data_IF_355903287497
#
_entry.id   IF_355903287497
#
_cell.length_a   1.000
_cell.length_b   1.000
_cell.length_c   1.000
_cell.angle_alpha   90.00
_cell.angle_beta   90.00
_cell.angle_gamma   90.00
#
_symmetry.space_group_name_H-M   'P 1'
#
loop_
_entity.id
_entity.type
_entity.pdbx_description
1 polymer ?
#
# COMPACT_ATOMS: atom_id res chain seq x y z
N UNK A 1 53.92 7.24 1.17
CA UNK A 1 52.93 7.66 1.66
C UNK A 1 51.94 8.34 1.13
N UNK A 2 50.82 7.58 1.17
CA UNK A 2 49.05 7.57 0.33
C UNK A 2 48.36 9.17 1.10
N UNK A 3 48.84 10.24 0.70
CA UNK A 3 48.19 11.74 0.46
C UNK A 3 46.68 11.15 -0.43
N UNK A 4 45.95 10.41 0.90
CA UNK A 4 44.50 9.92 0.91
C UNK A 4 43.72 10.68 1.75
N UNK A 5 42.76 11.00 1.38
CA UNK A 5 41.70 11.70 1.98
C UNK A 5 41.68 13.25 2.82
N UNK A 6 42.35 14.44 2.17
CA UNK A 6 42.26 15.52 3.21
C UNK A 6 40.53 15.85 3.51
N UNK A 7 40.43 16.58 5.09
CA UNK A 7 39.28 16.73 5.23
C UNK A 7 38.21 18.07 3.91
N UNK A 8 38.95 18.18 3.29
CA UNK A 8 38.44 18.90 2.12
C UNK A 8 37.57 18.45 1.25
N UNK A 9 38.48 17.01 0.94
CA UNK A 9 37.66 15.98 0.17
C UNK A 9 36.12 15.23 0.51
N UNK A 10 36.54 14.77 1.92
CA UNK A 10 35.79 14.38 2.62
C UNK A 10 34.18 15.68 2.67
N UNK A 11 34.76 17.19 2.64
CA UNK A 11 33.60 17.91 2.52
C UNK A 11 32.31 17.90 1.27
N UNK A 12 33.34 17.90 0.25
CA UNK A 12 32.93 17.77 -1.14
C UNK A 12 32.05 16.20 -1.20
N UNK A 13 32.62 15.35 -0.77
CA UNK A 13 32.06 13.65 -0.81
C UNK A 13 30.62 13.72 0.10
N UNK A 14 30.86 14.25 1.19
CA UNK A 14 29.31 15.10 1.94
C UNK A 14 28.35 15.70 1.46
N UNK A 15 28.91 16.50 0.56
CA UNK A 15 27.68 18.09 0.08
C UNK A 15 26.80 17.32 -0.97
N UNK A 16 27.89 16.60 -2.10
CA UNK A 16 27.41 15.49 -3.00
C UNK A 16 26.45 14.17 -2.55
N UNK A 17 26.74 13.53 -1.75
CA UNK A 17 25.69 12.87 -1.25
C UNK A 17 24.78 13.15 -0.64
N UNK A 18 24.62 14.38 0.17
CA UNK A 18 23.46 14.94 0.95
C UNK A 18 23.01 15.54 -0.55
N UNK A 19 23.04 16.15 -1.47
CA UNK A 19 22.19 16.65 -2.38
C UNK A 19 21.52 15.27 -3.26
N UNK A 20 22.62 14.43 -3.56
CA UNK A 20 21.75 13.16 -3.87
C UNK A 20 20.46 12.32 -2.72
N UNK A 21 20.66 12.23 -1.56
CA UNK A 21 19.30 11.99 -0.85
C UNK A 21 18.61 12.23 -0.83
N UNK A 22 18.59 14.20 -0.88
CA UNK A 22 17.57 15.37 -0.97
C UNK A 22 16.57 14.98 -1.86
N UNK A 23 17.23 14.39 -3.34
CA UNK A 23 16.39 14.11 -4.39
C UNK A 23 15.63 12.97 -4.34
N UNK A 24 16.29 12.01 -3.85
CA UNK A 24 15.98 10.30 -3.47
C UNK A 24 14.70 9.95 -2.41
N UNK A 25 14.41 10.72 -1.49
CA UNK A 25 13.82 10.66 -0.72
C UNK A 25 12.26 10.52 -1.27
N UNK A 26 12.30 11.95 -2.06
CA UNK A 26 10.62 12.74 -1.94
C UNK A 26 10.35 12.01 -3.16
N UNK A 27 11.16 11.55 -3.90
CA UNK A 27 10.89 10.56 -5.32
C UNK A 27 10.35 9.03 -4.75
N UNK A 28 11.13 8.82 -3.64
CA UNK A 28 10.74 6.93 -3.68
C UNK A 28 9.30 7.44 -2.53
N UNK A 29 9.17 8.08 -2.11
CA UNK A 29 7.92 8.34 -1.00
C UNK A 29 6.95 9.06 -1.67
N UNK A 30 6.96 9.58 -3.08
CA UNK A 30 5.46 9.43 -3.90
C UNK A 30 5.43 8.01 -4.86
N UNK A 31 6.28 7.72 -5.07
CA UNK A 31 6.24 6.50 -5.58
C UNK A 31 5.55 5.37 -5.05
N UNK A 32 5.91 5.42 -3.72
CA UNK A 32 5.66 4.21 -2.39
C UNK A 32 3.87 4.80 -2.30
N UNK A 33 3.56 5.82 -2.02
CA UNK A 33 1.79 6.46 -2.32
C UNK A 33 1.15 5.84 -3.23
N UNK A 34 1.77 5.78 -4.65
CA UNK A 34 1.09 5.40 -5.51
C UNK A 34 1.30 3.64 -5.58
N UNK A 35 1.87 2.81 -5.49
CA UNK A 35 2.11 1.61 -5.28
C UNK A 35 0.75 0.99 -3.64
N UNK A 36 0.95 1.74 -3.35
CA UNK A 36 -0.41 1.82 -2.09
C UNK A 36 -1.46 1.81 -2.66
N UNK A 37 -2.04 2.55 -3.48
CA UNK A 37 -2.97 2.98 -3.92
C UNK A 37 -3.47 1.57 -4.91
N UNK A 38 -2.65 1.62 -5.58
CA UNK A 38 -3.17 0.46 -6.71
C UNK A 38 -2.75 -1.02 -6.09
N UNK A 39 -1.86 -1.03 -4.79
CA UNK A 39 -2.41 -2.31 -4.17
C UNK A 39 -3.66 -2.36 -3.76
N UNK A 40 -4.09 -1.33 -3.25
CA UNK A 40 -5.66 -0.81 -2.56
C UNK A 40 -6.67 -1.42 -3.72
N UNK A 41 -6.42 -0.85 -5.06
CA UNK A 41 -7.14 -1.05 -5.79
C UNK A 41 -7.23 -2.67 -6.56
N UNK A 42 -6.29 -3.08 -6.32
CA UNK A 42 -6.18 -4.30 -6.45
C UNK A 42 -7.11 -5.37 -5.28
N UNK A 43 -7.04 -5.00 -4.13
CA UNK A 43 -7.20 -5.53 -3.22
C UNK A 43 -9.40 -5.59 -3.09
N UNK A 44 -9.38 -4.11 -3.47
CA UNK A 44 -10.97 -4.21 -3.72
C UNK A 44 -11.03 -5.32 -4.73
N UNK A 45 -10.55 -5.65 -5.43
CA UNK A 45 -11.64 -6.79 -6.63
C UNK A 45 -11.50 -7.69 -6.44
N UNK A 46 -10.12 -8.00 -5.91
CA UNK A 46 -10.47 -9.63 -5.50
C UNK A 46 -11.62 -9.67 -4.08
N UNK A 47 -11.63 -8.54 -3.22
CA UNK A 47 -13.06 -8.75 -2.08
C UNK A 47 -14.40 -8.91 -3.06
N UNK A 48 -14.42 -7.65 -4.24
CA UNK A 48 -15.33 -7.40 -4.95
C UNK A 48 -15.83 -9.54 -5.43
N UNK A 49 -14.95 -9.91 -5.70
CA UNK A 49 -15.19 -11.19 -6.56
C UNK A 49 -15.09 -12.33 -5.32
N UNK A 50 -14.92 -12.34 -4.16
CA UNK A 50 -15.09 -12.60 -3.19
C UNK A 50 -16.72 -12.61 -2.53
N UNK A 51 -16.77 -11.30 -2.56
CA UNK A 51 -18.63 -11.09 -2.53
C UNK A 51 -19.38 -11.31 -3.38
N UNK A 52 -18.70 -11.57 -4.67
CA UNK A 52 -19.93 -12.60 -5.82
C UNK A 52 -20.26 -13.57 -5.54
N UNK A 53 -18.77 -14.55 -4.78
CA UNK A 53 -18.89 -15.94 -4.62
C UNK A 53 -19.92 -16.23 -3.50
N UNK A 54 -19.39 -15.49 -2.62
CA UNK A 54 -20.94 -15.11 -1.84
C UNK A 54 -22.34 -15.10 -1.75
N UNK A 55 -22.46 -14.38 -2.87
CA UNK A 55 -24.30 -14.28 -3.36
C UNK A 55 -24.30 -15.68 -4.47
N UNK A 56 -23.40 -16.41 -5.02
CA UNK A 56 -23.26 -17.39 -5.30
C UNK A 56 -24.21 -18.48 -4.52
N UNK A 57 -23.23 -18.24 -3.31
CA UNK A 57 -23.95 -19.27 -2.54
C UNK A 57 -25.86 -18.42 -1.78
N UNK A 58 -26.61 -17.98 -2.63
CA UNK A 58 -27.47 -17.38 -2.13
C UNK A 58 -27.31 -16.67 -0.52
N UNK A 59 -26.07 -15.93 -0.39
CA UNK A 59 -26.28 -15.04 0.68
C UNK A 59 -25.77 -13.77 -0.06
N UNK A 60 -26.42 -12.51 1.00
CA UNK A 60 -26.07 -10.68 1.20
C UNK A 60 -25.12 -10.73 1.71
N UNK A 61 -24.14 -10.04 0.99
CA UNK A 61 -22.58 -9.38 1.85
C UNK A 61 -23.37 -7.95 2.20
N UNK A 62 -23.37 -7.57 3.34
CA UNK A 62 -24.20 -6.76 4.18
C UNK A 62 -22.71 -5.94 4.77
N UNK A 63 -21.85 -7.02 5.42
CA UNK A 63 -20.54 -6.57 5.91
C UNK A 63 -19.83 -7.30 5.52
N UNK A 64 -18.29 -6.09 6.12
CA UNK A 64 -17.12 -7.02 5.39
C UNK A 64 -16.69 -8.46 6.05
N UNK A 65 -17.14 -7.69 7.22
CA UNK A 65 -16.86 -8.84 8.61
C UNK A 65 -17.65 -10.65 7.68
N UNK A 66 -18.48 -10.34 7.54
CA UNK A 66 -19.27 -12.16 6.77
C UNK A 66 -18.29 -12.30 5.96
N UNK A 67 -17.47 -11.90 5.14
CA UNK A 67 -16.54 -12.39 4.24
C UNK A 67 -15.17 -12.91 4.59
N UNK A 68 -15.09 -12.58 6.53
CA UNK A 68 -13.42 -12.88 7.30
C UNK A 68 -13.97 -13.76 8.04
N UNK A 69 -15.91 -13.96 8.25
CA UNK A 69 -15.97 -15.25 8.92
C UNK A 69 -16.75 -16.28 7.94
N UNK A 70 -17.36 -16.03 7.00
CA UNK A 70 -17.01 -16.82 5.98
C UNK A 70 -15.50 -17.81 4.96
N UNK A 71 -14.17 -16.81 6.20
CA UNK A 71 -13.51 -17.53 5.53
C UNK A 71 -12.49 -16.85 4.38
N UNK A 72 -13.66 -16.02 3.34
CA UNK A 72 -13.23 -15.73 1.93
C UNK A 72 -12.06 -14.57 2.08
N UNK A 73 -11.74 -14.11 3.09
CA UNK A 73 -10.90 -12.69 3.02
C UNK A 73 -10.55 -13.02 4.58
N UNK A 74 -8.95 -11.91 5.27
CA UNK A 74 -8.28 -12.72 5.82
C UNK A 74 -8.58 -11.05 6.93
N UNK A 75 -8.65 -10.62 8.13
CA UNK A 75 -8.69 -9.63 8.89
C UNK A 75 -7.92 -8.55 8.38
N UNK A 76 -6.15 -9.27 7.87
CA UNK A 76 -5.88 -7.85 7.43
C UNK A 76 -6.08 -7.42 5.98
N UNK A 77 -7.14 -7.73 5.19
CA UNK A 77 -7.71 -7.70 3.59
C UNK A 77 -8.65 -6.35 3.94
N UNK A 78 -9.09 -6.54 5.65
CA UNK A 78 -9.91 -5.53 5.76
C UNK A 78 -9.50 -4.04 6.26
N UNK A 79 -8.20 -3.90 5.56
CA UNK A 79 -7.41 -2.33 5.62
C UNK A 79 -6.43 -2.20 4.52
N UNK A 80 -6.53 -1.11 3.32
CA UNK A 80 -5.79 -1.37 2.15
C UNK A 80 -4.72 -0.67 3.13
N UNK A 81 -3.17 -1.07 1.86
CA UNK A 81 -1.81 -0.83 2.42
C UNK A 81 -1.94 0.53 2.36
N UNK A 82 -2.60 1.74 1.74
CA UNK A 82 -2.23 3.24 2.31
C UNK A 82 -3.17 3.60 3.54
N UNK A 83 -3.52 2.37 4.47
CA UNK A 83 -4.58 2.74 5.54
C UNK A 83 -5.95 2.98 5.56
N UNK A 84 -6.11 3.09 4.91
CA UNK A 84 -7.59 3.50 4.40
C UNK A 84 -8.84 1.81 4.70
N UNK A 85 -9.90 1.93 5.02
CA UNK A 85 -10.32 0.79 5.28
C UNK A 85 -11.29 0.20 4.20
N UNK A 86 -12.06 -0.94 3.74
CA UNK A 86 -12.71 -1.24 3.09
C UNK A 86 -14.33 -1.55 3.87
N UNK A 87 -15.21 -0.44 3.13
CA UNK A 87 -16.06 -0.78 2.84
C UNK A 87 -17.43 -1.66 2.17
N UNK A 88 -18.32 -2.22 2.30
CA UNK A 88 -19.43 -2.36 1.67
C UNK A 88 -20.23 -1.58 1.31
N UNK A 89 -20.23 -0.84 0.25
CA UNK A 89 -21.77 -0.16 0.12
C UNK A 89 -22.14 -0.51 -1.48
N UNK A 90 -23.63 -0.77 -1.04
CA UNK A 90 -24.53 -1.28 -2.33
C UNK A 90 -24.26 -2.69 -2.87
N UNK A 91 -23.65 -3.44 -2.11
CA UNK A 91 -22.55 -4.90 -2.27
C UNK A 91 -21.46 -4.43 -3.24
N UNK A 92 -21.09 -3.63 -3.25
CA UNK A 92 -19.83 -3.26 -3.90
C UNK A 92 -18.66 -3.06 -2.78
N UNK A 93 -17.26 -3.20 -2.68
CA UNK A 93 -16.25 -3.18 -1.71
C UNK A 93 -15.69 -1.75 -2.30
N UNK A 94 -15.71 -0.92 -1.11
CA UNK A 94 -15.54 0.71 -1.44
C UNK A 94 -14.32 1.36 -0.26
N UNK A 95 -13.83 2.12 -0.44
CA UNK A 95 -12.64 2.48 0.37
C UNK A 95 -13.56 3.57 0.87
N UNK A 96 -13.08 3.85 2.30
CA UNK A 96 -13.72 5.36 3.76
C UNK A 96 -12.38 5.58 3.95
#
# INVERSE_FOLDING_TARGET
>A
MRKGFTVLEMILVLLVITIIVLITIPNIAEKKKIIDNVGCKALIEVVNSQILTYELDGKKVNNIQQLVDAGLITQAQTTCPNGAKIVIENGQATVK
#
